data_IF_532358403925
#
_entry.id   IF_532358403925
#
_cell.length_a   1.000
_cell.length_b   1.000
_cell.length_c   1.000
_cell.angle_alpha   90.00
_cell.angle_beta   90.00
_cell.angle_gamma   90.00
#
_symmetry.space_group_name_H-M   'P 1'
#
loop_
_entity.id
_entity.type
_entity.pdbx_description
1 polymer ?
#
# COMPACT_ATOMS: atom_id res chain seq x y z
N UNK A 1 -18.39 29.11 -1.74
CA UNK A 1 -17.13 29.72 -2.20
C UNK A 1 -16.02 28.10 -1.41
N UNK A 2 -15.54 28.09 -2.84
CA UNK A 2 -14.38 27.16 -2.30
C UNK A 2 -13.10 27.66 -1.58
N UNK A 3 -13.08 26.56 -0.54
CA UNK A 3 -12.19 26.52 0.62
C UNK A 3 -10.80 25.67 -0.29
N UNK A 4 -9.84 26.40 -1.43
CA UNK A 4 -8.86 25.99 -1.60
C UNK A 4 -7.95 25.79 -0.10
N UNK A 5 -8.18 24.82 0.49
CA UNK A 5 -6.90 24.96 1.42
C UNK A 5 -5.95 23.53 0.51
N UNK A 6 -5.09 23.94 0.03
CA UNK A 6 -4.10 22.91 -0.87
C UNK A 6 -3.19 22.90 0.73
N UNK A 7 -3.16 21.69 1.13
CA UNK A 7 -2.91 20.71 2.83
C UNK A 7 -1.50 21.88 2.63
N UNK A 8 -1.35 22.37 3.75
CA UNK A 8 0.06 22.83 4.26
C UNK A 8 0.52 22.51 4.52
N UNK A 9 1.00 20.95 4.82
CA UNK A 9 1.49 19.76 5.45
C UNK A 9 2.99 19.79 4.17
N UNK A 10 2.50 19.34 2.75
CA UNK A 10 3.39 19.26 1.67
C UNK A 10 4.50 19.78 1.79
N UNK A 11 4.57 21.21 2.32
CA UNK A 11 5.81 21.90 2.24
C UNK A 11 7.12 21.30 3.62
N UNK A 12 5.88 20.81 4.76
CA UNK A 12 6.45 20.25 6.08
C UNK A 12 7.17 18.73 6.11
N UNK A 13 6.70 18.34 4.70
CA UNK A 13 7.86 16.92 4.52
C UNK A 13 8.64 16.77 4.16
N UNK A 14 9.18 16.13 4.64
CA UNK A 14 11.32 16.11 4.39
C UNK A 14 11.22 16.04 2.92
N UNK A 15 12.01 15.57 2.36
CA UNK A 15 12.80 15.85 0.77
C UNK A 15 12.96 14.26 1.00
N UNK A 16 12.90 13.65 0.06
CA UNK A 16 12.79 12.10 0.10
C UNK A 16 14.71 11.97 -0.61
N UNK A 17 15.05 10.84 0.42
CA UNK A 17 16.79 10.92 0.24
C UNK A 17 16.70 9.90 -1.74
N UNK A 18 17.57 9.97 -2.75
CA UNK A 18 17.85 9.53 -3.66
C UNK A 18 17.60 7.94 -3.92
N UNK A 19 17.67 6.92 -2.75
CA UNK A 19 17.54 6.18 -2.63
C UNK A 19 16.33 5.47 -2.65
N UNK A 20 15.12 6.97 -1.59
CA UNK A 20 13.79 6.65 -1.47
C UNK A 20 13.17 6.88 -3.16
N UNK A 21 13.75 7.75 -3.72
CA UNK A 21 13.56 8.35 -5.20
C UNK A 21 13.44 7.15 -5.94
N UNK A 22 14.81 6.22 -5.91
CA UNK A 22 14.80 5.65 -6.49
C UNK A 22 13.97 4.70 -6.19
N UNK A 23 13.61 4.17 -5.41
CA UNK A 23 12.57 2.56 -5.13
C UNK A 23 11.26 2.98 -5.82
N UNK A 24 10.86 4.50 -5.20
CA UNK A 24 9.54 5.40 -5.93
C UNK A 24 9.44 4.99 -7.17
N UNK A 25 10.72 5.47 -7.98
CA UNK A 25 10.84 5.23 -9.63
C UNK A 25 10.72 3.72 -10.05
N UNK A 26 11.41 3.03 -9.46
CA UNK A 26 11.15 1.43 -10.04
C UNK A 26 9.72 1.10 -9.97
N UNK A 27 8.68 1.37 -8.48
CA UNK A 27 7.54 1.37 -8.81
C UNK A 27 6.89 1.66 -9.84
N UNK A 28 6.85 3.27 -9.92
CA UNK A 28 5.97 3.98 -11.25
C UNK A 28 6.00 3.42 -12.62
N UNK A 29 7.67 3.00 -12.85
CA UNK A 29 8.53 2.23 -13.88
C UNK A 29 7.71 1.31 -14.30
N UNK A 30 6.60 0.81 -14.08
CA UNK A 30 6.00 -0.43 -14.34
C UNK A 30 4.89 -0.09 -15.60
N UNK A 31 4.78 1.83 -15.71
CA UNK A 31 4.35 2.11 -16.83
C UNK A 31 2.34 2.20 -16.68
N UNK A 32 2.14 1.81 -15.55
CA UNK A 32 0.52 1.71 -15.38
C UNK A 32 0.49 2.85 -14.34
N UNK A 33 -1.21 3.36 -14.01
CA UNK A 33 -1.45 4.19 -13.12
C UNK A 33 -1.43 3.36 -11.72
N UNK A 34 -1.39 4.15 -10.31
CA UNK A 34 -1.66 4.51 -9.04
C UNK A 34 -2.48 3.27 -8.61
N UNK A 35 -3.97 3.45 -9.84
CA UNK A 35 -4.99 2.84 -9.56
C UNK A 35 -5.49 1.54 -9.62
N UNK A 36 -4.25 1.23 -10.93
CA UNK A 36 -4.24 -0.21 -11.18
C UNK A 36 -3.66 -0.86 -10.87
N UNK A 37 -1.83 -0.50 -10.12
CA UNK A 37 -0.79 -0.68 -9.41
C UNK A 37 -1.82 -1.27 -8.40
N UNK A 38 -2.58 -0.48 -7.81
CA UNK A 38 -3.11 -0.55 -5.94
C UNK A 38 -4.29 -2.09 -6.34
N UNK A 39 -4.72 -2.21 -7.67
CA UNK A 39 -5.54 -3.10 -7.71
C UNK A 39 -5.15 -4.62 -7.98
N UNK A 40 -3.93 -4.45 -8.29
CA UNK A 40 -2.87 -5.76 -8.24
C UNK A 40 -1.92 -6.32 -7.08
N UNK A 41 -1.78 -4.84 -6.82
CA UNK A 41 -0.18 -5.14 -6.11
C UNK A 41 -0.56 -4.94 -4.32
N UNK A 42 -1.88 -3.72 -3.69
CA UNK A 42 -1.98 -3.57 -3.03
C UNK A 42 -1.88 -4.31 -1.35
N UNK A 43 -2.01 -5.72 -1.80
CA UNK A 43 -2.09 -6.97 -0.96
C UNK A 43 -0.36 -7.27 -0.83
N UNK A 44 0.75 -6.66 -1.38
CA UNK A 44 1.99 -6.85 -1.23
C UNK A 44 3.09 -5.38 -0.68
N UNK A 45 1.91 -4.62 -0.16
CA UNK A 45 2.76 -2.89 -0.23
C UNK A 45 1.91 -2.90 1.36
N UNK A 46 2.16 -3.54 1.88
CA UNK A 46 1.79 -3.31 3.32
C UNK A 46 2.72 -2.57 4.40
N UNK A 47 3.81 -1.87 4.13
CA UNK A 47 4.48 -1.34 4.82
C UNK A 47 5.39 0.25 4.28
N UNK A 48 4.52 1.03 3.24
CA UNK A 48 5.17 2.03 2.40
C UNK A 48 4.48 3.17 3.00
N UNK A 49 5.93 3.62 3.62
CA UNK A 49 5.75 5.16 4.51
C UNK A 49 6.38 6.35 3.29
N UNK A 50 6.18 5.82 2.28
CA UNK A 50 6.70 6.60 1.07
C UNK A 50 6.22 8.25 0.74
N UNK A 51 4.57 7.92 1.25
CA UNK A 51 3.46 9.09 1.14
C UNK A 51 4.71 10.31 2.42
N UNK A 52 5.12 9.98 3.09
CA UNK A 52 5.93 10.55 4.17
C UNK A 52 6.89 11.89 3.42
N UNK A 53 6.91 11.57 2.26
CA UNK A 53 8.41 12.47 1.97
C UNK A 53 7.34 13.13 0.91
N UNK A 54 7.84 14.45 0.18
CA UNK A 54 8.08 14.84 -0.71
C UNK A 54 9.04 14.44 -1.79
N UNK A 55 8.92 14.46 -3.08
CA UNK A 55 9.72 13.82 -4.45
C UNK A 55 10.53 15.33 -5.55
N UNK A 56 11.47 14.89 -5.28
CA UNK A 56 11.71 16.11 -6.68
C UNK A 56 11.37 16.40 -8.21
N UNK A 57 10.59 14.95 -8.17
CA UNK A 57 9.63 14.85 -9.87
C UNK A 57 8.19 15.16 -9.22
N UNK A 58 7.88 16.27 -9.64
CA UNK A 58 6.29 16.63 -9.37
C UNK A 58 5.29 14.93 -9.88
N UNK A 59 5.80 14.76 -10.97
CA UNK A 59 5.22 13.41 -11.33
C UNK A 59 4.99 12.15 -10.53
N UNK A 60 6.31 12.08 -10.56
CA UNK A 60 6.86 10.61 -9.18
C UNK A 60 5.84 10.76 -8.09
N UNK A 61 6.12 12.13 -7.03
CA UNK A 61 5.22 13.18 -6.12
C UNK A 61 3.90 12.65 -6.38
N UNK A 62 2.91 13.24 -7.14
CA UNK A 62 1.57 12.79 -7.63
C UNK A 62 1.16 11.43 -7.58
N UNK A 63 2.26 10.34 -8.09
CA UNK A 63 1.59 8.96 -8.16
C UNK A 63 1.80 8.10 -7.06
N UNK A 64 3.15 8.21 -6.53
CA UNK A 64 2.89 7.87 -5.00
C UNK A 64 1.97 8.53 -3.78
N UNK A 65 1.96 9.38 -3.87
CA UNK A 65 0.43 10.09 -2.64
C UNK A 65 -0.55 9.66 -3.12
N UNK A 66 -0.67 9.45 -4.25
CA UNK A 66 -1.98 8.94 -5.41
C UNK A 66 -2.20 7.47 -4.44
N UNK A 67 -0.91 6.59 -4.58
CA UNK A 67 -1.11 5.21 -4.27
C UNK A 67 -1.31 5.35 -2.68
N UNK A 68 -0.78 5.82 -1.95
CA UNK A 68 -1.31 5.59 -0.49
C UNK A 68 -2.37 6.11 0.10
N UNK A 69 -2.77 6.95 -0.86
CA UNK A 69 -4.34 7.63 -0.53
C UNK A 69 -5.26 6.61 -1.10
N UNK A 70 -4.79 5.78 -2.26
CA UNK A 70 -5.68 4.68 -2.17
C UNK A 70 -5.61 3.25 -0.97
N UNK A 71 -4.45 3.24 -0.82
CA UNK A 71 -4.21 2.18 -0.07
C UNK A 71 -4.84 2.68 1.77
N UNK A 72 -4.45 3.83 1.52
CA UNK A 72 -5.19 4.38 3.24
C UNK A 72 -6.52 4.74 3.33
N UNK A 73 -6.82 4.21 2.39
CA UNK A 73 -8.51 5.02 2.27
C UNK A 73 -8.86 6.77 2.31
N UNK A 74 -7.47 7.29 2.03
CA UNK A 74 -7.49 8.61 2.54
C UNK A 74 -8.40 10.20 1.38
N UNK A 75 -9.24 10.98 1.77
CA UNK A 75 -9.12 11.99 0.64
C UNK A 75 -10.30 11.50 -0.07
N UNK A 76 -10.80 10.56 -0.20
CA UNK A 76 -12.05 10.04 -0.91
C UNK A 76 -11.40 9.29 -2.14
N UNK A 77 -10.40 8.46 -1.96
CA UNK A 77 -9.82 7.73 -3.04
C UNK A 77 -10.84 6.63 -2.85
N UNK A 78 -10.94 6.14 -4.54
CA UNK A 78 -11.39 4.93 -5.11
C UNK A 78 -11.26 3.43 -4.17
N UNK A 79 -12.22 3.30 -3.45
CA UNK A 79 -11.71 1.63 -3.01
C UNK A 79 -11.41 0.52 -3.57
N UNK A 80 -10.14 -0.13 -2.89
CA UNK A 80 -9.70 -1.60 -3.60
C UNK A 80 -10.85 -2.38 -4.60
N UNK A 81 -11.71 -2.87 -4.08
CA UNK A 81 -12.80 -3.37 -4.75
C UNK A 81 -13.23 -3.02 -5.99
N UNK A 82 -13.52 -1.55 -6.03
CA UNK A 82 -14.29 -0.97 -7.23
C UNK A 82 -12.95 -0.81 -8.19
N UNK A 83 -11.33 -0.75 -8.24
CA UNK A 83 -10.60 -0.74 -8.54
C UNK A 83 -10.43 -1.84 -9.44
N UNK A 84 -10.36 -2.97 -8.48
CA UNK A 84 -10.02 -4.48 -8.64
C UNK A 84 -11.57 -4.87 -10.11
N UNK A 85 -12.13 -4.71 -9.98
CA UNK A 85 -13.40 -4.73 -10.60
C UNK A 85 -13.50 -3.99 -11.70
N UNK A 86 -12.23 -2.83 -11.91
CA UNK A 86 -12.05 -1.71 -13.13
C UNK A 86 -10.91 -2.74 -14.06
N UNK A 87 -10.21 -2.59 -13.07
CA UNK A 87 -8.92 -3.29 -14.16
C UNK A 87 -8.40 -4.54 -14.13
N UNK A 88 -9.16 -5.88 -12.95
CA UNK A 88 -9.20 -7.36 -13.12
C UNK A 88 -10.07 -8.02 -13.71
N UNK A 89 -10.06 -9.26 -14.41
CA UNK A 89 -10.73 -9.94 -14.56
C UNK A 89 -11.20 -10.72 -12.80
N UNK A 90 -12.35 -11.01 -13.29
CA UNK A 90 -12.80 -12.67 -12.13
C UNK A 90 -11.93 -13.13 -11.22
N UNK A 91 -10.61 -14.07 -12.60
CA UNK A 91 -10.27 -14.37 -11.76
C UNK A 91 -8.81 -14.36 -11.12
N UNK A 92 -7.98 -13.12 -11.97
CA UNK A 92 -7.03 -12.53 -10.99
C UNK A 92 -7.36 -12.07 -9.83
N UNK A 93 -9.08 -11.40 -9.65
CA UNK A 93 -9.30 -10.71 -8.25
C UNK A 93 -9.19 -12.55 -7.48
N UNK A 94 -9.76 -13.77 -7.95
CA UNK A 94 -9.80 -14.63 -6.95
C UNK A 94 -8.40 -14.97 -6.75
N UNK A 95 -7.43 -15.01 -7.55
CA UNK A 95 -6.28 -15.45 -7.17
C UNK A 95 -5.53 -14.68 -6.11
N UNK A 96 -5.74 -13.16 -6.09
CA UNK A 96 -5.32 -12.03 -5.27
C UNK A 96 -6.09 -11.99 -3.89
N UNK A 97 -7.59 -12.87 -3.38
CA UNK A 97 -7.96 -13.11 -2.53
C UNK A 97 -7.51 -14.70 -1.57
N UNK A 98 -6.96 -15.39 -2.51
CA UNK A 98 -6.27 -16.61 -2.20
C UNK A 98 -5.01 -16.51 -1.49
N UNK A 99 -4.03 -15.19 -2.19
CA UNK A 99 -2.98 -15.43 -1.49
C UNK A 99 -3.23 -14.46 -0.10
N UNK A 100 -4.18 -13.44 -0.32
CA UNK A 100 -4.64 -12.84 0.98
C UNK A 100 -4.79 -13.33 2.39
N UNK A 101 -5.71 -14.62 1.65
CA UNK A 101 -6.15 -15.45 2.92
C UNK A 101 -4.90 -16.68 3.16
N UNK A 102 -3.93 -16.99 2.52
CA UNK A 102 -2.89 -17.74 2.66
C UNK A 102 -1.73 -17.05 3.21
N UNK A 103 -1.41 -16.15 3.02
CA UNK A 103 -0.85 -14.88 4.21
C UNK A 103 -1.24 -15.04 5.59
N UNK A 104 -2.74 -14.65 5.71
CA UNK A 104 -3.35 -14.70 6.97
C UNK A 104 -3.39 -15.73 7.92
N UNK A 105 -3.46 -17.18 7.10
CA UNK A 105 -3.65 -18.48 7.20
C UNK A 105 -1.96 -18.35 8.22
N UNK A 106 -1.15 -18.18 7.44
CA UNK A 106 0.10 -18.19 8.30
C UNK A 106 0.60 -17.56 9.26
N UNK A 107 0.15 -16.16 9.08
CA UNK A 107 0.48 -15.38 10.67
C UNK A 107 -0.12 -15.92 11.46
N UNK A 108 -1.89 -16.39 11.50
CA UNK A 108 -2.04 -16.83 12.23
C UNK A 108 -1.58 -18.34 12.95
N UNK A 109 -1.39 -19.33 11.98
CA UNK A 109 -0.50 -20.59 12.59
C UNK A 109 0.61 -20.41 13.67
N UNK A 110 1.32 -19.31 13.04
CA UNK A 110 2.73 -19.02 13.64
C UNK A 110 2.38 -18.54 15.27
N UNK A 111 1.15 -17.38 15.34
CA UNK A 111 0.73 -17.21 16.51
C UNK A 111 0.59 -18.35 17.36
N UNK A 112 -0.52 -19.25 16.59
CA UNK A 112 -1.00 -20.50 17.51
C UNK A 112 0.49 -21.34 18.03
N UNK A 113 1.54 -21.19 17.56
CA UNK A 113 2.08 -22.50 17.23
C UNK A 113 3.45 -21.77 18.93
N UNK A 114 3.55 -20.21 18.76
CA UNK A 114 3.79 -19.36 19.62
C UNK A 114 3.09 -19.82 21.22
N UNK A 115 2.26 -19.43 21.27
CA UNK A 115 1.59 -20.02 22.30
C UNK A 115 1.06 -21.22 22.93
N UNK A 116 1.23 -22.05 22.04
CA UNK A 116 1.95 -23.90 22.39
C UNK A 116 2.67 -23.64 23.09
N UNK A 117 3.80 -23.06 22.56
CA UNK A 117 5.29 -23.51 23.17
C UNK A 117 5.68 -22.44 24.70
N UNK A 118 4.89 -21.23 25.03
CA UNK A 118 4.61 -20.32 25.83
C UNK A 118 4.31 -21.16 27.17
N UNK A 119 2.68 -21.82 26.82
CA UNK A 119 2.08 -22.34 27.87
C UNK A 119 2.73 -24.31 28.29
N UNK A 120 3.94 -24.69 27.21
CA UNK A 120 4.50 -25.98 27.95
C UNK A 120 5.86 -25.44 28.88
N UNK A 121 6.61 -24.33 28.09
CA UNK A 121 7.54 -23.94 29.45
C UNK A 121 7.32 -23.74 30.52
N UNK A 122 5.72 -22.82 30.61
CA UNK A 122 5.02 -22.75 32.18
C UNK A 122 4.98 -24.08 33.10
N UNK A 123 4.69 -25.19 32.65
CA UNK A 123 4.57 -26.56 33.49
C UNK A 123 6.04 -27.00 33.77
N UNK A 124 6.77 -26.90 33.22
CA UNK A 124 8.26 -26.89 34.26
C UNK A 124 8.66 -26.18 35.31
#
# INVERSE_FOLDING_TARGET
>A
MHSNQLDSREFDMPLATVTMEHVAQEIMSCGISPDEYAARWAHNVYCFSLDQYRYRDVVLQSWIHSLDAILSQKNGAPNLSDLRAKFLTPEEIQEIQDQENEFQAELLADEEMQEIQEQQEYKI
#
